data_IF_578350812953
#
_entry.id   IF_578350812953
#
_cell.length_a   1.000
_cell.length_b   1.000
_cell.length_c   1.000
_cell.angle_alpha   90.00
_cell.angle_beta   90.00
_cell.angle_gamma   90.00
#
_symmetry.space_group_name_H-M   'P 1'
#
loop_
_entity.id
_entity.type
_entity.pdbx_description
1 polymer ?
#
# COMPACT_ATOMS: atom_id res chain seq x y z
N UNK A 1 63.55 -42.24 -36.94
CA UNK A 1 62.56 -41.72 -37.54
C UNK A 1 60.75 -41.62 -36.72
N UNK A 2 60.36 -42.55 -35.69
CA UNK A 2 59.34 -42.95 -35.06
C UNK A 2 59.09 -41.80 -33.92
N UNK A 3 59.97 -41.60 -33.23
CA UNK A 3 59.61 -40.51 -32.26
C UNK A 3 59.69 -39.48 -32.46
N UNK A 4 59.99 -38.51 -33.54
CA UNK A 4 59.93 -37.50 -33.42
C UNK A 4 58.57 -37.32 -34.81
N UNK A 5 58.03 -38.17 -34.94
CA UNK A 5 56.70 -37.94 -35.46
C UNK A 5 55.31 -37.62 -34.26
N UNK A 6 55.80 -39.12 -33.33
CA UNK A 6 54.81 -39.07 -31.98
C UNK A 6 55.41 -37.88 -31.15
N UNK A 7 56.17 -37.44 -31.07
CA UNK A 7 56.26 -35.50 -30.63
C UNK A 7 55.22 -34.52 -31.30
N UNK A 8 55.14 -34.95 -32.65
CA UNK A 8 54.83 -34.08 -33.53
C UNK A 8 53.19 -33.98 -33.35
N UNK A 9 52.79 -35.55 -33.21
CA UNK A 9 51.54 -35.71 -32.73
C UNK A 9 50.91 -34.86 -31.78
N UNK A 10 51.70 -35.67 -30.57
CA UNK A 10 51.64 -35.12 -29.33
C UNK A 10 51.32 -33.56 -29.19
N UNK A 11 51.96 -32.79 -29.65
CA UNK A 11 52.14 -31.33 -30.16
C UNK A 11 50.97 -30.80 -30.33
N UNK A 12 50.56 -31.20 -31.96
CA UNK A 12 49.30 -31.09 -32.35
C UNK A 12 47.98 -31.51 -31.18
N UNK A 13 47.90 -32.57 -30.55
CA UNK A 13 46.91 -32.91 -29.31
C UNK A 13 46.98 -32.07 -28.48
N UNK A 14 48.25 -31.56 -27.70
CA UNK A 14 48.34 -30.55 -26.57
C UNK A 14 47.63 -28.95 -27.27
N UNK A 15 48.01 -28.60 -28.29
CA UNK A 15 47.34 -27.43 -29.22
C UNK A 15 45.88 -27.40 -29.03
N UNK A 16 45.41 -28.67 -29.89
CA UNK A 16 44.01 -28.85 -29.68
C UNK A 16 43.12 -28.68 -28.41
N UNK A 17 44.10 -29.28 -27.29
CA UNK A 17 43.34 -29.11 -25.81
C UNK A 17 43.89 -27.96 -25.58
N UNK A 18 44.42 -27.51 -25.52
CA UNK A 18 44.92 -25.81 -25.15
C UNK A 18 44.09 -24.68 -25.55
N UNK A 19 43.31 -25.31 -26.96
CA UNK A 19 42.18 -23.84 -28.09
C UNK A 19 41.08 -24.84 -27.06
N UNK A 20 40.64 -26.02 -27.00
CA UNK A 20 39.38 -26.01 -26.37
C UNK A 20 39.29 -26.01 -25.25
N UNK A 21 40.42 -26.02 -23.67
CA UNK A 21 40.18 -25.07 -22.60
C UNK A 21 39.95 -23.90 -22.87
N UNK A 22 41.33 -22.83 -23.27
CA UNK A 22 40.65 -21.30 -23.48
C UNK A 22 39.01 -20.81 -24.20
N UNK A 23 38.57 -21.92 -24.94
CA UNK A 23 37.47 -21.84 -25.26
C UNK A 23 36.64 -22.18 -24.12
N UNK A 24 36.24 -23.12 -23.41
CA UNK A 24 35.97 -22.95 -22.26
C UNK A 24 35.91 -21.80 -21.17
N UNK A 25 37.29 -21.57 -21.02
CA UNK A 25 37.39 -20.15 -20.14
C UNK A 25 36.67 -19.16 -20.21
N UNK A 26 36.36 -19.13 -21.28
CA UNK A 26 35.61 -17.84 -22.66
C UNK A 26 34.55 -17.85 -22.53
N UNK A 27 33.68 -19.29 -22.38
CA UNK A 27 32.74 -19.20 -21.90
C UNK A 27 32.27 -19.41 -20.43
N UNK A 28 32.71 -19.92 -19.67
CA UNK A 28 32.55 -19.62 -18.48
C UNK A 28 33.00 -18.14 -17.88
N UNK A 29 33.75 -16.80 -18.15
CA UNK A 29 33.67 -15.78 -17.83
C UNK A 29 32.35 -15.31 -18.44
N UNK A 30 31.90 -15.57 -19.81
CA UNK A 30 30.49 -15.12 -20.18
C UNK A 30 29.39 -15.17 -19.35
N UNK A 31 29.37 -16.44 -18.47
CA UNK A 31 28.27 -17.02 -17.70
C UNK A 31 28.68 -15.86 -16.10
N UNK A 32 29.92 -16.54 -15.80
CA UNK A 32 29.88 -15.30 -14.63
C UNK A 32 29.69 -13.87 -14.59
N UNK A 33 30.11 -13.10 -15.80
CA UNK A 33 29.28 -11.88 -16.56
C UNK A 33 27.99 -11.97 -16.14
N UNK A 34 27.66 -12.31 -16.85
CA UNK A 34 25.68 -12.70 -17.21
C UNK A 34 25.02 -13.06 -15.80
N UNK A 35 25.25 -13.59 -14.75
CA UNK A 35 25.15 -14.06 -13.25
C UNK A 35 25.04 -13.03 -12.80
N UNK A 36 26.04 -12.19 -12.88
CA UNK A 36 26.53 -11.09 -12.03
C UNK A 36 25.55 -9.58 -12.37
N UNK A 37 25.61 -9.26 -13.48
CA UNK A 37 24.28 -8.98 -14.20
C UNK A 37 22.65 -8.72 -13.81
N UNK A 38 22.43 -10.78 -13.50
CA UNK A 38 21.27 -10.73 -13.24
C UNK A 38 21.03 -10.59 -11.46
N UNK A 39 21.93 -10.81 -10.96
CA UNK A 39 22.47 -10.80 -8.91
C UNK A 39 22.21 -8.95 -9.29
N UNK A 40 22.72 -8.20 -9.63
CA UNK A 40 22.83 -6.62 -9.73
C UNK A 40 21.31 -6.42 -10.07
N UNK A 41 20.44 -6.87 -10.60
CA UNK A 41 19.36 -5.97 -11.28
C UNK A 41 18.34 -6.57 -10.40
N UNK A 42 18.33 -7.79 -10.00
CA UNK A 42 17.57 -8.94 -9.10
C UNK A 42 17.75 -7.80 -7.40
N UNK A 43 19.01 -7.37 -7.48
CA UNK A 43 19.23 -6.56 -6.29
C UNK A 43 18.24 -5.56 -6.54
N UNK A 44 18.76 -4.37 -7.68
CA UNK A 44 17.82 -3.12 -7.45
C UNK A 44 16.41 -3.38 -7.69
N UNK A 45 15.66 -4.22 -8.28
CA UNK A 45 14.30 -4.53 -7.84
C UNK A 45 13.70 -4.97 -6.97
N UNK A 46 14.89 -5.55 -6.04
CA UNK A 46 14.45 -6.23 -4.67
C UNK A 46 14.35 -4.94 -3.65
N UNK A 47 15.26 -3.68 -4.21
CA UNK A 47 15.39 -2.33 -3.71
C UNK A 47 14.04 -1.42 -4.10
N UNK A 48 13.74 -1.51 -4.90
CA UNK A 48 12.65 -0.88 -5.59
C UNK A 48 11.59 -1.47 -5.29
N UNK A 49 11.26 -2.33 -4.83
CA UNK A 49 10.13 -3.00 -3.98
C UNK A 49 9.91 -2.43 -2.32
N UNK A 50 11.34 -2.59 -1.71
CA UNK A 50 11.13 -2.31 -0.48
C UNK A 50 10.73 -0.25 -0.30
N UNK A 51 11.32 -0.04 -1.48
CA UNK A 51 10.70 0.88 -1.09
C UNK A 51 9.69 1.97 -1.67
N UNK A 52 8.86 0.61 -2.51
CA UNK A 52 7.13 0.88 -2.62
C UNK A 52 6.29 0.47 -1.39
N UNK A 53 7.11 -0.84 -0.86
CA UNK A 53 5.97 -1.27 0.16
C UNK A 53 6.28 -0.15 1.47
N UNK A 54 7.80 0.39 1.75
CA UNK A 54 7.57 1.44 2.60
C UNK A 54 6.88 2.11 2.21
N UNK A 55 6.40 3.28 1.05
CA UNK A 55 5.34 4.26 0.49
C UNK A 55 4.08 4.08 1.44
N UNK A 56 3.66 2.44 0.97
CA UNK A 56 2.03 2.28 0.79
C UNK A 56 2.13 1.99 2.64
N UNK A 57 3.16 1.77 3.60
CA UNK A 57 2.98 1.43 4.77
C UNK A 57 2.94 2.93 5.41
N UNK A 58 3.34 3.66 4.65
CA UNK A 58 3.39 5.27 5.47
C UNK A 58 2.58 5.84 4.73
N UNK A 59 1.80 5.74 3.52
CA UNK A 59 0.53 6.39 3.21
C UNK A 59 -0.42 5.82 4.11
N UNK A 60 -0.58 4.38 4.17
CA UNK A 60 -1.53 3.75 5.00
C UNK A 60 -1.75 4.78 6.46
N UNK A 61 -0.28 4.51 7.21
CA UNK A 61 -0.37 5.07 8.13
C UNK A 61 -0.40 6.53 8.79
N UNK A 62 -0.95 7.01 7.52
CA UNK A 62 -0.89 8.39 7.73
C UNK A 62 -2.28 8.70 7.28
N UNK A 63 -3.05 7.79 6.56
CA UNK A 63 -4.72 7.92 5.86
C UNK A 63 -5.28 7.44 7.48
N UNK A 64 -4.98 6.52 7.79
CA UNK A 64 -5.17 5.64 9.31
C UNK A 64 -5.19 6.81 10.14
N UNK A 65 -4.21 7.26 10.52
CA UNK A 65 -4.24 8.86 11.08
C UNK A 65 -5.57 10.03 11.41
N UNK A 66 -5.15 10.00 9.81
CA UNK A 66 -6.30 11.04 9.57
C UNK A 66 -7.60 10.88 9.30
N UNK A 67 -8.01 9.54 9.40
CA UNK A 67 -9.26 9.16 9.31
C UNK A 67 -9.68 9.11 10.83
N UNK A 68 -8.28 8.82 11.78
CA UNK A 68 -9.07 8.45 12.79
C UNK A 68 -9.53 10.06 13.72
N UNK A 69 -8.35 11.30 13.50
CA UNK A 69 -8.81 12.23 14.10
C UNK A 69 -9.92 13.15 13.93
N UNK A 70 -10.40 12.69 12.33
CA UNK A 70 -11.86 13.04 11.75
C UNK A 70 -12.93 12.69 12.69
N UNK A 71 -12.71 11.17 13.18
CA UNK A 71 -14.14 10.32 13.53
C UNK A 71 -13.99 10.73 15.02
N UNK A 72 -13.04 10.83 15.47
CA UNK A 72 -13.04 11.76 16.70
C UNK A 72 -13.70 13.01 17.18
N UNK A 73 -13.18 13.99 15.83
CA UNK A 73 -14.38 14.64 16.17
C UNK A 73 -15.53 14.89 15.68
N UNK A 74 -15.85 13.85 15.15
CA UNK A 74 -17.64 13.69 14.33
C UNK A 74 -18.33 13.25 16.18
N UNK A 75 -17.30 12.19 16.51
CA UNK A 75 -17.87 11.88 17.77
C UNK A 75 -18.20 12.97 18.86
N UNK A 76 -17.00 13.66 19.08
CA UNK A 76 -16.88 15.06 20.32
C UNK A 76 -18.53 15.73 19.78
N UNK A 77 -18.42 16.07 18.91
CA UNK A 77 -19.94 16.68 18.22
C UNK A 77 -21.02 16.10 18.52
N UNK A 78 -21.23 14.94 17.91
CA UNK A 78 -22.19 13.39 18.49
C UNK A 78 -22.61 13.91 20.03
N UNK A 79 -21.48 13.83 20.70
CA UNK A 79 -21.40 14.07 22.31
C UNK A 79 -22.25 15.49 22.54
N UNK A 80 -21.70 16.30 22.09
CA UNK A 80 -21.90 17.77 22.14
C UNK A 80 -23.59 18.14 21.87
N UNK A 81 -24.47 17.48 20.98
CA UNK A 81 -25.57 17.14 20.44
C UNK A 81 -26.60 16.27 21.85
N UNK A 82 -25.84 14.90 22.43
CA UNK A 82 -26.33 14.69 23.31
C UNK A 82 -26.78 14.99 24.26
N UNK A 83 -25.62 16.22 25.04
CA UNK A 83 -25.41 16.94 25.87
C UNK A 83 -26.56 18.07 26.20
N UNK A 84 -26.87 18.60 24.70
CA UNK A 84 -27.89 19.96 24.39
C UNK A 84 -29.35 18.84 24.76
N UNK A 85 -29.72 18.08 23.61
CA UNK A 85 -30.97 17.27 23.94
C UNK A 85 -31.12 16.80 25.83
N UNK A 86 -29.96 16.25 26.06
CA UNK A 86 -30.23 16.15 27.60
C UNK A 86 -30.73 17.25 28.79
N UNK A 87 -30.02 18.14 28.56
CA UNK A 87 -30.15 19.84 29.18
C UNK A 87 -31.47 20.51 28.59
N UNK A 88 -32.31 19.88 27.36
CA UNK A 88 -33.35 20.56 26.71
C UNK A 88 -33.45 22.00 26.27
N UNK A 89 -31.88 22.04 25.62
CA UNK A 89 -31.64 23.54 25.70
C UNK A 89 -31.89 23.33 23.75
N UNK A 90 -33.25 23.33 23.33
CA UNK A 90 -33.59 23.09 22.01
C UNK A 90 -32.82 24.63 21.16
N UNK A 91 -32.70 25.82 22.02
CA UNK A 91 -32.31 26.88 21.04
C UNK A 91 -31.00 27.00 20.86
N UNK A 92 -30.27 25.86 21.22
CA UNK A 92 -28.68 25.22 20.43
C UNK A 92 -28.83 24.32 19.68
N UNK A 93 -29.79 23.36 19.99
CA UNK A 93 -29.87 22.10 19.18
C UNK A 93 -29.62 22.23 17.13
N UNK A 94 -30.27 23.15 16.51
CA UNK A 94 -29.92 23.50 15.78
C UNK A 94 -28.56 23.82 14.64
N UNK A 95 -27.72 24.82 15.55
CA UNK A 95 -26.64 25.00 15.09
C UNK A 95 -25.36 23.85 15.38
N UNK A 96 -25.72 23.04 16.92
CA UNK A 96 -24.76 22.09 17.01
C UNK A 96 -25.04 20.92 16.13
N UNK A 97 -26.76 20.53 15.68
CA UNK A 97 -26.59 19.75 14.41
C UNK A 97 -25.52 20.14 13.09
N UNK A 98 -26.30 21.41 12.77
CA UNK A 98 -24.96 21.71 11.78
C UNK A 98 -23.74 22.01 11.63
N UNK A 99 -23.11 21.74 12.73
CA UNK A 99 -22.33 21.58 13.36
C UNK A 99 -21.82 20.56 12.70
N UNK A 100 -22.64 19.45 13.74
CA UNK A 100 -22.33 18.03 13.38
C UNK A 100 -22.79 17.36 11.85
N UNK A 101 -23.27 18.08 11.54
CA UNK A 101 -23.68 17.60 9.60
C UNK A 101 -22.66 18.02 9.05
N UNK A 102 -21.49 19.23 9.16
CA UNK A 102 -20.45 19.40 8.57
C UNK A 102 -18.95 18.66 8.84
N UNK A 103 -18.94 18.34 9.88
CA UNK A 103 -17.86 17.29 10.25
C UNK A 103 -18.39 16.08 9.86
N UNK A 104 -19.62 15.39 9.73
CA UNK A 104 -20.00 14.40 9.05
C UNK A 104 -19.59 14.41 7.41
N UNK A 105 -19.62 15.69 6.78
CA UNK A 105 -19.38 15.67 5.70
C UNK A 105 -17.84 16.00 5.18
N UNK A 106 -17.26 16.58 5.85
CA UNK A 106 -15.65 16.77 5.74
C UNK A 106 -14.99 15.36 6.66
N UNK A 107 -15.49 14.33 6.92
CA UNK A 107 -14.83 12.85 7.61
C UNK A 107 -15.30 12.25 5.69
N UNK A 108 -16.03 12.43 5.25
CA UNK A 108 -16.69 11.54 3.96
C UNK A 108 -16.20 12.36 2.68
N UNK A 109 -15.71 13.97 2.93
CA UNK A 109 -14.49 14.25 1.44
C UNK A 109 -13.21 13.46 2.28
N UNK A 110 -12.71 13.41 3.48
CA UNK A 110 -11.26 12.31 3.57
C UNK A 110 -11.62 10.99 3.29
N UNK A 111 -12.56 10.24 3.44
CA UNK A 111 -12.89 8.76 2.72
C UNK A 111 -13.04 8.65 1.22
N UNK A 112 -13.12 10.13 0.85
CA UNK A 112 -13.94 9.97 -0.53
C UNK A 112 -15.25 9.27 -0.75
N UNK A 113 -16.01 9.59 0.03
CA UNK A 113 -17.30 9.12 -0.14
C UNK A 113 -18.44 10.18 -0.57
N UNK A 114 -19.23 9.84 -1.24
CA UNK A 114 -20.33 11.16 -1.53
C UNK A 114 -21.37 10.30 -0.56
N UNK A 115 -21.80 11.54 0.63
CA UNK A 115 -23.37 11.58 1.16
C UNK A 115 -24.00 12.31 0.69
N UNK A 116 -24.85 11.41 0.13
CA UNK A 116 -26.07 11.78 -0.61
C UNK A 116 -26.88 11.27 0.75
N UNK A 117 -27.96 12.80 0.66
CA UNK A 117 -28.77 13.31 1.92
C UNK A 117 -29.28 11.40 2.76
N UNK A 118 -28.73 11.58 3.73
CA UNK A 118 -30.25 10.51 5.06
C UNK A 118 -30.75 9.45 4.31
N UNK A 119 -30.70 8.37 3.63
CA UNK A 119 -31.56 7.49 2.89
C UNK A 119 -32.81 7.73 4.41
N UNK A 120 -33.95 8.05 3.44
CA UNK A 120 -35.30 8.48 4.37
C UNK A 120 -35.77 7.15 4.69
N UNK A 121 -35.50 6.03 3.63
CA UNK A 121 -35.98 4.82 3.61
C UNK A 121 -35.07 3.92 3.97
N UNK A 122 -34.08 4.37 5.10
CA UNK A 122 -33.40 3.57 5.83
C UNK A 122 -34.01 2.41 6.62
N UNK A 123 -34.47 1.84 7.66
CA UNK A 123 -35.08 1.23 8.34
C UNK A 123 -34.21 1.53 10.18
N UNK A 124 -33.46 1.58 10.03
CA UNK A 124 -32.45 2.24 10.59
C UNK A 124 -32.74 3.84 11.43
N UNK A 125 -33.18 4.16 10.39
CA UNK A 125 -33.61 5.59 10.78
C UNK A 125 -35.51 6.04 10.87
N UNK A 126 -36.06 5.00 10.13
CA UNK A 126 -37.56 4.36 11.07
C UNK A 126 -37.50 4.31 12.21
N UNK A 127 -37.46 4.13 13.17
CA UNK A 127 -37.17 4.23 14.81
C UNK A 127 -38.33 5.17 15.35
N UNK A 128 -39.79 4.40 15.20
CA UNK A 128 -41.39 4.96 15.35
C UNK A 128 -40.97 6.02 16.42
N UNK A 129 -41.17 7.41 15.75
CA UNK A 129 -41.88 8.67 16.25
C UNK A 129 -42.90 7.73 17.22
N UNK A 130 -42.85 7.09 18.44
CA UNK A 130 -43.98 6.69 19.43
C UNK A 130 -44.61 8.58 19.77
N UNK A 131 -45.20 8.79 19.34
CA UNK A 131 -46.58 9.80 19.36
C UNK A 131 -46.67 9.64 20.99
N UNK A 132 -46.08 10.87 21.23
CA UNK A 132 -46.57 11.19 22.70
C UNK A 132 -47.43 11.98 22.98
N UNK A 133 -48.52 10.69 23.71
CA UNK A 133 -49.58 10.99 23.99
C UNK A 133 -49.90 11.79 24.86
N UNK A 134 -50.61 12.64 23.81
CA UNK A 134 -51.28 14.25 24.95
C UNK A 134 -52.39 13.32 26.10
N UNK A 135 -52.05 12.76 26.94
CA UNK A 135 -53.75 13.15 27.77
C UNK A 135 -53.10 13.82 29.22
#
# INVERSE_FOLDING_TARGET
>A
MTERNELINDIQKLKAERNRLLKQIKDAERWESAAWDSYNALTEHLNALEKKQKIARDYWSCSQRDIQNQFEFVVDQANKVKKVLKKQRYDLLEDEINTLMKEIQNLADVLGIEIDELPQNNPFFMLSVEEIDHE
#
